data_IF_979291918683
#
_entry.id   IF_979291918683
#
_cell.length_a   1.000
_cell.length_b   1.000
_cell.length_c   1.000
_cell.angle_alpha   90.00
_cell.angle_beta   90.00
_cell.angle_gamma   90.00
#
_symmetry.space_group_name_H-M   'P 1'
#
loop_
_entity.id
_entity.type
_entity.pdbx_description
1 polymer ?
#
# COMPACT_ATOMS: atom_id res chain seq x y z
N UNK A 1 3.30 10.97 19.29
CA UNK A 1 3.25 11.02 18.16
C UNK A 1 3.74 12.76 17.77
N UNK A 2 4.93 13.11 17.95
CA UNK A 2 5.23 14.54 17.78
C UNK A 2 5.41 14.86 16.39
N UNK A 3 5.77 14.25 14.88
CA UNK A 3 5.55 14.82 13.72
C UNK A 3 4.94 14.82 13.10
N UNK A 4 3.57 14.51 13.28
CA UNK A 4 2.73 15.00 12.46
C UNK A 4 2.05 16.65 12.68
N UNK A 5 2.59 17.26 13.69
CA UNK A 5 1.79 18.84 13.82
C UNK A 5 2.99 19.61 12.72
N UNK A 6 3.45 19.32 12.07
CA UNK A 6 4.33 20.36 10.79
C UNK A 6 3.95 19.81 9.39
N UNK A 7 2.94 19.27 8.96
CA UNK A 7 3.14 18.49 7.64
C UNK A 7 1.73 19.26 7.18
N UNK A 8 0.53 19.74 8.10
CA UNK A 8 -0.42 20.51 7.61
C UNK A 8 -0.73 22.22 7.62
N UNK A 9 0.15 23.07 7.01
CA UNK A 9 0.07 24.40 6.91
C UNK A 9 -0.82 24.38 5.83
N UNK A 10 -2.13 24.43 6.26
CA UNK A 10 -3.28 25.02 4.96
C UNK A 10 -4.87 24.60 4.86
N UNK A 11 -5.01 23.56 6.23
CA UNK A 11 -6.56 23.47 6.18
C UNK A 11 -6.95 24.50 7.57
N UNK A 12 -7.94 24.90 7.71
CA UNK A 12 -9.01 25.42 8.77
C UNK A 12 -8.29 24.66 10.02
N UNK A 13 -8.37 25.55 11.34
CA UNK A 13 -7.80 25.33 12.40
C UNK A 13 -8.83 23.97 13.37
N UNK A 14 -9.74 23.23 12.72
CA UNK A 14 -10.64 22.38 13.23
C UNK A 14 -10.92 21.34 12.58
N UNK A 15 -10.73 20.78 11.44
CA UNK A 15 -11.08 19.41 10.94
C UNK A 15 -10.48 18.39 11.62
N UNK A 16 -11.30 17.41 11.47
CA UNK A 16 -11.21 16.34 12.31
C UNK A 16 -10.13 15.37 11.32
N UNK A 17 -10.53 15.32 10.57
CA UNK A 17 -10.25 14.38 9.51
C UNK A 17 -9.45 14.92 7.72
N UNK A 18 -8.72 14.18 7.03
CA UNK A 18 -8.57 14.97 5.84
C UNK A 18 -8.75 13.56 4.84
N UNK A 19 -9.48 13.48 4.10
CA UNK A 19 -10.10 12.57 3.08
C UNK A 19 -9.09 13.13 1.65
N UNK A 20 -8.49 12.53 1.07
CA UNK A 20 -7.66 12.15 0.13
C UNK A 20 -8.39 11.55 -1.35
N UNK A 21 -8.83 12.11 -2.09
CA UNK A 21 -9.55 11.36 -3.43
C UNK A 21 -7.84 10.55 -4.39
N UNK A 22 -8.27 8.96 -4.03
CA UNK A 22 -7.02 8.56 -5.10
C UNK A 22 -7.18 7.90 -5.85
N UNK A 23 -6.60 8.50 -6.90
CA UNK A 23 -6.48 8.04 -8.56
C UNK A 23 -5.90 6.39 -8.74
N UNK A 24 -6.68 5.66 -7.51
CA UNK A 24 -6.21 4.14 -8.16
C UNK A 24 -7.62 3.83 -8.58
N UNK A 25 -7.67 2.03 -9.37
CA UNK A 25 -8.92 1.79 -9.65
C UNK A 25 -9.33 0.90 -9.09
N UNK A 26 -10.26 0.28 -8.76
CA UNK A 26 -11.52 -0.64 -8.10
C UNK A 26 -11.69 -1.59 -9.47
N UNK A 27 -11.38 -2.92 -8.82
CA UNK A 27 -11.41 -4.15 -9.65
C UNK A 27 -12.36 -5.61 -9.10
N UNK A 28 -13.82 -5.22 -9.48
CA UNK A 28 -14.68 -6.43 -8.75
C UNK A 28 -14.48 -7.87 -8.95
N UNK A 29 -14.37 -9.04 -8.38
CA UNK A 29 -13.73 -10.21 -8.61
C UNK A 29 -15.41 -10.87 -7.91
N UNK A 30 -16.27 -11.61 -8.33
CA UNK A 30 -17.50 -12.33 -7.17
C UNK A 30 -17.53 -13.54 -8.14
N UNK A 31 -18.31 -14.36 -7.09
CA UNK A 31 -18.69 -15.82 -7.41
C UNK A 31 -17.99 -16.78 -6.05
N UNK A 32 -18.60 -17.98 -6.20
CA UNK A 32 -18.07 -18.82 -5.17
C UNK A 32 -16.87 -19.16 -4.86
N UNK A 33 -16.33 -19.11 -6.31
CA UNK A 33 -14.94 -19.77 -6.42
C UNK A 33 -13.88 -18.03 -6.19
N UNK A 34 -14.49 -16.97 -5.84
CA UNK A 34 -13.29 -15.74 -6.35
C UNK A 34 -12.56 -15.93 -4.68
N UNK A 35 -12.41 -16.55 -3.79
CA UNK A 35 -11.65 -16.24 -2.64
C UNK A 35 -10.55 -17.60 -3.46
N UNK A 36 -10.77 -18.85 -3.35
CA UNK A 36 -9.99 -19.99 -4.07
C UNK A 36 -9.31 -19.57 -5.64
N UNK A 37 -10.10 -18.40 -6.18
CA UNK A 37 -8.91 -18.37 -7.27
C UNK A 37 -8.18 -17.25 -7.17
N UNK A 38 -7.89 -16.42 -6.26
CA UNK A 38 -7.33 -15.60 -6.24
C UNK A 38 -6.29 -16.14 -5.06
N UNK A 39 -6.25 -16.85 -3.81
CA UNK A 39 -5.38 -17.79 -3.19
C UNK A 39 -4.44 -17.98 -4.04
N UNK A 40 -4.70 -18.65 -5.08
CA UNK A 40 -3.52 -19.22 -5.97
C UNK A 40 -2.69 -17.85 -6.97
N UNK A 41 -3.32 -16.72 -6.69
CA UNK A 41 -2.76 -16.15 -7.91
C UNK A 41 -1.41 -14.64 -6.71
N UNK A 42 -2.12 -14.90 -5.27
CA UNK A 42 -1.59 -13.17 -4.56
C UNK A 42 -1.01 -14.07 -3.27
N UNK A 43 -0.30 -13.38 -3.00
CA UNK A 43 1.20 -13.34 -1.60
C UNK A 43 0.33 -13.73 -0.57
N UNK A 44 -0.70 -13.11 -0.32
CA UNK A 44 -1.47 -13.32 1.28
C UNK A 44 -2.35 -13.96 0.96
N UNK A 45 -3.21 -14.13 2.10
CA UNK A 45 -4.40 -15.26 2.81
C UNK A 45 -5.95 -14.82 2.15
N UNK A 46 -6.41 -14.74 1.57
CA UNK A 46 -6.82 -14.65 0.95
C UNK A 46 -8.53 -14.96 1.28
N UNK A 47 -8.12 -16.24 1.89
CA UNK A 47 -9.21 -16.68 2.48
C UNK A 47 -9.52 -16.03 3.79
N UNK A 48 -8.85 -15.17 4.62
CA UNK A 48 -9.51 -14.59 5.73
C UNK A 48 -10.53 -13.30 5.28
N UNK A 49 -10.47 -13.42 4.16
CA UNK A 49 -11.87 -12.17 3.99
C UNK A 49 -12.92 -13.04 3.35
N UNK A 50 -13.27 -14.28 3.14
CA UNK A 50 -14.52 -15.22 3.55
C UNK A 50 -14.80 -16.59 4.36
N UNK A 51 -13.70 -16.45 5.14
CA UNK A 51 -13.57 -17.26 6.26
C UNK A 51 -14.75 -17.64 6.86
N UNK A 52 -16.02 -18.62 6.84
CA UNK A 52 -17.19 -18.21 7.88
C UNK A 52 -16.81 -18.70 9.19
N UNK A 53 -18.17 -18.48 10.31
CA UNK A 53 -18.24 -18.94 11.44
C UNK A 53 -16.86 -19.10 12.51
N UNK A 54 -15.99 -20.35 12.07
CA UNK A 54 -15.12 -21.04 12.81
C UNK A 54 -13.95 -19.69 13.06
N UNK A 55 -14.03 -18.54 12.34
CA UNK A 55 -12.89 -17.75 12.37
C UNK A 55 -13.01 -16.59 13.36
N UNK A 56 -15.06 -16.59 13.36
CA UNK A 56 -15.66 -15.24 13.83
C UNK A 56 -15.77 -15.36 15.44
N UNK A 57 -15.06 -17.03 15.89
CA UNK A 57 -14.95 -17.27 17.11
C UNK A 57 -13.44 -16.60 17.80
N UNK A 58 -13.13 -16.17 17.05
CA UNK A 58 -11.51 -15.51 17.77
C UNK A 58 -11.12 -14.02 17.35
N UNK A 59 -12.13 -13.64 16.73
CA UNK A 59 -12.18 -11.90 16.56
C UNK A 59 -13.09 -11.83 14.45
N UNK A 60 -13.27 -10.38 14.40
CA UNK A 60 -14.21 -9.71 13.96
C UNK A 60 -13.18 -10.74 12.24
N UNK A 61 -13.81 -10.91 11.36
CA UNK A 61 -13.11 -10.99 9.83
C UNK A 61 -12.32 -10.00 9.38
N UNK A 62 -11.53 -9.42 8.63
CA UNK A 62 -10.62 -8.36 8.37
C UNK A 62 -11.54 -7.95 6.89
N UNK A 63 -11.45 -6.81 7.12
CA UNK A 63 -12.63 -6.18 5.90
C UNK A 63 -11.69 -5.84 4.73
N UNK A 64 -10.22 -5.99 5.02
CA UNK A 64 -9.59 -5.47 4.05
C UNK A 64 -8.00 -6.36 4.07
N UNK A 65 -7.50 -6.11 3.39
CA UNK A 65 -6.19 -6.90 3.14
C UNK A 65 -5.13 -6.40 2.31
N UNK A 66 -4.06 -6.26 2.51
CA UNK A 66 -2.79 -6.14 1.53
C UNK A 66 -2.20 -7.69 0.30
N UNK A 67 -1.54 -7.17 -0.27
CA UNK A 67 -1.39 -8.61 -1.40
C UNK A 67 -0.52 -7.69 -2.49
N UNK A 68 0.18 -8.29 -3.16
CA UNK A 68 1.25 -8.75 -4.22
C UNK A 68 1.17 -9.79 -5.20
N UNK A 69 -0.07 -9.30 -6.03
CA UNK A 69 0.26 -10.26 -7.36
C UNK A 69 2.00 -10.19 -7.85
N UNK A 70 2.84 -11.78 -8.28
CA UNK A 70 3.86 -11.68 -8.39
C UNK A 70 4.08 -12.10 -9.73
N UNK A 71 4.90 -12.34 -11.03
CA UNK A 71 5.47 -12.90 -11.52
C UNK A 71 6.03 -14.51 -11.09
N UNK A 72 6.33 -15.03 -12.18
CA UNK A 72 6.70 -16.53 -11.72
C UNK A 72 8.35 -16.74 -11.36
N UNK A 73 9.46 -15.52 -11.12
CA UNK A 73 10.13 -15.64 -10.90
C UNK A 73 10.62 -15.12 -9.35
N UNK A 74 9.05 -14.80 -8.80
CA UNK A 74 8.73 -14.11 -7.75
C UNK A 74 8.44 -12.24 -7.66
N UNK A 75 9.09 -11.58 -9.34
CA UNK A 75 8.99 -10.19 -9.02
C UNK A 75 7.34 -9.64 -8.93
N UNK A 76 6.96 -8.65 -8.23
CA UNK A 76 5.69 -7.68 -7.94
C UNK A 76 5.54 -7.00 -9.69
N UNK A 77 4.57 -7.62 -9.57
CA UNK A 77 3.73 -7.23 -10.65
C UNK A 77 2.57 -5.77 -10.42
N UNK A 78 2.18 -6.04 -9.62
CA UNK A 78 1.00 -5.55 -8.90
C UNK A 78 1.18 -5.14 -7.53
N UNK A 79 0.85 -4.21 -6.72
CA UNK A 79 0.41 -4.11 -5.46
C UNK A 79 -1.62 -3.93 -5.38
N UNK A 80 -1.65 -4.52 -4.38
CA UNK A 80 -3.32 -4.86 -4.32
C UNK A 80 -3.90 -4.52 -3.02
N UNK A 81 -4.93 -3.52 -2.90
CA UNK A 81 -5.58 -4.19 -1.29
C UNK A 81 -6.98 -4.53 -1.58
N UNK A 82 -7.28 -5.59 -0.83
CA UNK A 82 -8.08 -6.61 -1.22
C UNK A 82 -9.43 -6.02 -0.51
N UNK A 83 -10.69 -5.69 -0.79
CA UNK A 83 -11.75 -5.57 0.37
C UNK A 83 -12.92 -6.52 0.15
N UNK A 84 -13.74 -6.74 1.29
CA UNK A 84 -14.84 -8.01 1.24
C UNK A 84 -15.90 -6.44 1.42
N UNK A 85 -16.26 -7.26 0.11
CA UNK A 85 -17.79 -6.05 -0.17
C UNK A 85 -18.84 -7.09 0.60
N UNK A 86 -18.86 -8.37 0.27
CA UNK A 86 -20.13 -8.92 0.45
C UNK A 86 -20.26 -9.22 2.36
N UNK A 87 -21.71 -9.11 2.93
CA UNK A 87 -21.54 -8.83 4.29
C UNK A 87 -21.46 -9.89 5.11
N UNK A 88 -22.43 -10.97 4.88
CA UNK A 88 -23.15 -12.62 4.87
C UNK A 88 -22.63 -13.53 4.31
N UNK A 89 -21.88 -14.57 5.14
CA UNK A 89 -21.24 -15.52 4.77
C UNK A 89 -22.51 -16.43 3.79
N UNK A 90 -23.38 -16.18 4.12
CA UNK A 90 -24.40 -16.94 2.89
C UNK A 90 -24.56 -16.16 1.33
N UNK A 91 -24.20 -14.63 1.34
CA UNK A 91 -23.79 -14.09 -0.01
C UNK A 91 -22.65 -14.62 -0.83
N UNK A 92 -23.29 -14.49 -1.85
CA UNK A 92 -21.84 -14.66 -2.97
C UNK A 92 -20.68 -13.66 -2.82
N UNK A 93 -19.67 -14.44 -2.29
CA UNK A 93 -18.41 -13.78 -2.26
C UNK A 93 -17.84 -12.88 -3.40
N UNK A 94 -18.05 -11.45 -2.91
CA UNK A 94 -17.34 -10.26 -3.48
C UNK A 94 -16.14 -9.68 -3.08
N UNK A 95 -15.41 -9.56 -3.35
CA UNK A 95 -13.74 -8.75 -3.60
C UNK A 95 -13.55 -8.14 -4.26
N UNK A 96 -13.44 -6.64 -4.11
CA UNK A 96 -12.92 -5.53 -4.83
C UNK A 96 -11.33 -5.68 -4.62
N UNK A 97 -10.78 -5.63 -5.80
CA UNK A 97 -9.06 -5.05 -5.60
C UNK A 97 -9.00 -3.68 -5.91
N UNK A 98 -7.95 -2.82 -4.95
CA UNK A 98 -7.81 -1.69 -4.93
C UNK A 98 -6.15 -2.39 -6.00
N UNK A 99 -6.24 -1.67 -7.22
CA UNK A 99 -4.90 -1.47 -7.76
C UNK A 99 -4.25 -0.13 -8.40
N UNK A 100 -3.11 0.05 -9.26
CA UNK A 100 -2.71 1.30 -10.07
C UNK A 100 -4.22 1.04 -11.09
N UNK A 101 -4.08 2.44 -11.29
CA UNK A 101 -4.83 2.69 -12.43
C UNK A 101 -4.50 2.52 -13.92
N UNK A 102 -3.40 2.59 -13.77
CA UNK A 102 -2.16 2.67 -15.28
C UNK A 102 -2.23 1.55 -15.11
N UNK A 103 -2.24 0.15 -14.63
CA UNK A 103 -2.16 -1.46 -14.82
C UNK A 103 -3.98 -1.80 -14.98
N UNK A 104 -4.63 -0.63 -14.59
CA UNK A 104 -6.09 -1.78 -14.78
C UNK A 104 -6.74 -2.97 -15.91
N UNK A 105 -6.85 -2.70 -17.04
CA UNK A 105 -6.41 -3.57 -18.14
C UNK A 105 -5.60 -4.73 -18.30
N UNK A 106 -4.44 -4.37 -17.46
CA UNK A 106 -3.07 -5.13 -17.61
C UNK A 106 -4.05 -6.52 -16.54
N UNK A 107 -3.93 -6.06 -15.64
CA UNK A 107 -4.86 -6.80 -14.19
C UNK A 107 -5.93 -7.54 -14.59
N UNK A 108 -6.88 -7.18 -15.41
CA UNK A 108 -8.04 -7.73 -15.65
C UNK A 108 -7.49 -8.64 -16.95
N UNK A 109 -6.35 -8.39 -17.63
CA UNK A 109 -6.08 -9.08 -18.74
C UNK A 109 -5.21 -10.33 -17.93
N UNK A 110 -4.50 -9.87 -17.39
CA UNK A 110 -3.99 -10.86 -16.12
C UNK A 110 -4.78 -12.25 -15.60
N UNK A 111 -5.65 -11.57 -14.53
CA UNK A 111 -6.56 -12.47 -13.73
C UNK A 111 -7.47 -13.18 -15.06
N UNK A 112 -7.93 -12.84 -16.29
CA UNK A 112 -8.60 -13.85 -17.04
C UNK A 112 -7.64 -15.03 -17.52
N UNK A 113 -6.58 -14.17 -17.35
CA UNK A 113 -6.07 -15.82 -18.12
C UNK A 113 -5.51 -17.18 -17.25
N UNK A 114 -6.34 -16.35 -16.42
CA UNK A 114 -5.97 -17.81 -15.45
C UNK A 114 -7.13 -18.58 -14.76
N UNK A 115 -8.10 -17.70 -15.06
CA UNK A 115 -9.49 -17.81 -14.68
C UNK A 115 -9.83 -19.15 -15.40
N UNK A 116 -8.78 -20.10 -15.73
CA UNK A 116 -9.23 -21.53 -16.51
C UNK A 116 -10.37 -22.13 -15.54
N UNK A 117 -11.75 -22.52 -16.38
CA UNK A 117 -12.94 -22.90 -15.74
C UNK A 117 -13.54 -22.51 -14.60
N UNK A 118 -13.29 -21.49 -13.90
CA UNK A 118 -13.73 -20.86 -12.56
C UNK A 118 -14.80 -19.84 -12.70
N UNK A 119 -15.36 -20.70 -12.06
CA UNK A 119 -17.20 -19.91 -11.73
C UNK A 119 -16.76 -18.19 -11.04
N UNK A 120 -16.00 -17.17 -11.95
CA UNK A 120 -15.84 -15.44 -11.26
C UNK A 120 -16.06 -14.97 -12.58
N UNK A 121 -16.62 -13.29 -11.73
CA UNK A 121 -16.91 -12.57 -12.86
C UNK A 121 -15.72 -11.51 -12.04
N UNK A 122 -15.19 -10.64 -13.38
CA UNK A 122 -13.77 -10.07 -13.09
C UNK A 122 -14.49 -8.45 -13.63
N UNK A 123 -14.69 -7.50 -13.34
CA UNK A 123 -15.80 -6.38 -13.72
C UNK A 123 -14.87 -4.90 -13.09
N UNK A 124 -14.91 -4.50 -13.56
CA UNK A 124 -14.14 -2.84 -13.34
C UNK A 124 -15.50 -2.25 -12.94
N UNK A 125 -15.18 -1.42 -11.70
CA UNK A 125 -16.09 -1.07 -10.66
C UNK A 125 -16.02 0.70 -10.71
N UNK A 126 -16.67 0.95 -12.04
CA UNK A 126 -16.59 2.97 -12.47
C UNK A 126 -17.40 3.45 -11.71
N UNK A 127 -18.61 3.11 -10.76
CA UNK A 127 -19.24 3.97 -10.30
C UNK A 127 -18.95 3.86 -8.87
N UNK A 128 -17.55 3.80 -8.33
CA UNK A 128 -17.16 3.83 -6.89
C UNK A 128 -16.24 5.00 -6.92
N UNK A 129 -15.78 5.43 -5.63
CA UNK A 129 -14.60 6.09 -5.73
C UNK A 129 -14.22 5.59 -4.47
N UNK A 130 -12.96 5.79 -4.57
CA UNK A 130 -12.23 5.49 -3.46
C UNK A 130 -11.08 6.52 -2.53
N UNK A 131 -10.75 6.47 -1.52
CA UNK A 131 -10.36 7.64 -0.82
C UNK A 131 -9.39 6.49 1.02
N UNK A 132 -8.13 7.85 1.03
CA UNK A 132 -7.76 7.92 1.69
C UNK A 132 -8.05 8.75 2.93
N UNK A 133 -8.28 8.34 4.80
CA UNK A 133 -8.84 8.91 5.49
C UNK A 133 -7.53 9.01 6.19
N UNK A 134 -7.11 10.20 6.53
CA UNK A 134 -5.90 10.57 7.78
C UNK A 134 -6.14 11.39 8.34
N UNK A 135 -6.23 10.59 10.19
CA UNK A 135 -6.80 11.63 10.97
C UNK A 135 -5.94 12.14 11.31
N UNK A 136 -6.16 13.99 11.97
CA UNK A 136 -5.35 14.96 12.41
C UNK A 136 -4.45 15.10 13.79
N UNK A 137 -5.49 14.28 14.71
CA UNK A 137 -5.01 14.71 15.89
C UNK A 137 -5.67 12.85 16.57
N UNK A 138 -4.88 12.79 17.76
CA UNK A 138 -4.90 11.40 18.65
C UNK A 138 -6.20 10.46 18.19
N UNK A 139 -5.57 8.98 17.65
CA UNK A 139 -5.82 8.50 16.98
C UNK A 139 -7.18 7.59 17.69
N UNK A 140 -6.99 7.62 18.92
CA UNK A 140 -8.24 7.00 20.11
C UNK A 140 -9.49 7.33 19.60
N UNK A 141 -10.11 8.50 19.74
CA UNK A 141 -11.40 9.24 19.74
C UNK A 141 -12.07 9.07 18.46
N UNK A 142 -11.13 9.64 17.03
CA UNK A 142 -11.55 9.24 15.73
C UNK A 142 -11.32 7.52 15.49
N UNK A 143 -10.61 7.20 15.79
CA UNK A 143 -10.91 5.37 15.39
C UNK A 143 -12.16 5.12 15.71
N UNK A 144 -12.32 5.73 17.05
CA UNK A 144 -13.99 4.78 17.26
C UNK A 144 -14.79 5.79 16.98
N UNK A 145 -14.98 6.76 16.79
CA UNK A 145 -16.06 7.80 15.62
C UNK A 145 -16.05 6.85 14.57
N UNK A 146 -14.81 6.56 13.62
CA UNK A 146 -14.91 6.17 12.08
C UNK A 146 -15.48 4.95 12.40
N UNK A 147 -14.81 4.22 13.14
CA UNK A 147 -15.72 2.72 13.34
C UNK A 147 -17.17 2.78 13.35
N UNK A 148 -17.73 3.42 14.42
CA UNK A 148 -19.11 3.70 14.68
C UNK A 148 -20.18 3.94 13.13
N UNK A 149 -19.42 4.84 12.37
CA UNK A 149 -19.95 5.04 10.77
C UNK A 149 -19.57 3.87 9.67
N UNK A 150 -18.78 3.02 10.22
CA UNK A 150 -18.59 2.19 9.16
C UNK A 150 -19.66 1.80 8.30
N UNK A 151 -20.60 1.67 8.77
CA UNK A 151 -22.12 1.17 7.87
C UNK A 151 -22.78 2.73 7.19
N UNK A 152 -21.85 3.43 6.94
CA UNK A 152 -22.64 3.82 6.39
C UNK A 152 -21.92 4.77 4.93
N UNK A 153 -20.85 4.04 4.79
CA UNK A 153 -20.17 3.67 3.79
C UNK A 153 -20.20 2.12 2.96
N UNK A 154 -19.79 1.93 1.45
CA UNK A 154 -19.92 0.98 1.36
C UNK A 154 -18.78 -0.35 1.62
N UNK A 155 -17.40 0.56 2.32
CA UNK A 155 -16.41 0.11 2.80
C UNK A 155 -15.48 1.30 3.73
N UNK A 156 -15.51 1.19 4.90
CA UNK A 156 -14.55 1.92 5.83
C UNK A 156 -13.89 1.18 6.76
N UNK A 157 -12.16 1.47 6.71
CA UNK A 157 -11.55 0.05 7.58
C UNK A 157 -10.14 1.08 7.58
N UNK A 158 -9.90 0.90 8.41
CA UNK A 158 -8.21 0.77 8.80
C UNK A 158 -7.51 0.10 7.32
N UNK A 159 -5.82 1.28 6.92
CA UNK A 159 -5.70 0.55 6.22
C UNK A 159 -4.65 -0.76 6.38
N UNK A 160 -4.93 -1.75 5.42
CA UNK A 160 -4.50 -2.83 6.08
C UNK A 160 -3.27 -3.03 6.14
N UNK A 161 -2.11 -2.24 5.67
CA UNK A 161 -0.58 -2.13 5.32
C UNK A 161 -0.35 -1.72 6.90
N UNK A 162 -0.48 -0.53 7.49
CA UNK A 162 -0.08 -0.46 8.48
C UNK A 162 -0.83 0.90 9.53
N UNK A 163 -1.12 1.25 10.68
CA UNK A 163 -2.33 2.33 11.10
C UNK A 163 -1.51 3.79 11.12
N UNK A 164 -0.34 3.94 10.25
CA UNK A 164 0.02 5.36 9.91
C UNK A 164 -0.52 5.73 8.91
N UNK A 165 -1.43 5.07 7.69
CA UNK A 165 -1.99 5.42 6.65
C UNK A 165 -3.51 5.88 7.04
N UNK A 166 -3.58 5.44 8.19
CA UNK A 166 -5.10 6.28 8.83
C UNK A 166 -6.05 5.14 8.43
N UNK A 167 -7.06 4.96 7.29
CA UNK A 167 -8.25 4.59 6.44
C UNK A 167 -8.33 4.55 5.48
N UNK A 168 -9.51 3.40 4.89
CA UNK A 168 -9.59 3.18 3.53
C UNK A 168 -11.09 3.46 3.86
N UNK A 169 -11.43 4.45 2.61
CA UNK A 169 -13.08 4.53 2.34
C UNK A 169 -13.33 4.26 0.75
N UNK A 170 -14.38 3.39 0.93
CA UNK A 170 -14.91 3.09 -0.98
C UNK A 170 -16.74 3.62 -0.65
N UNK A 171 -16.70 4.44 -1.39
CA UNK A 171 -18.45 5.39 -1.88
C UNK A 171 -18.98 4.97 -3.07
N UNK A 172 -20.08 5.39 -2.94
CA UNK A 172 -20.87 5.75 -4.29
C UNK A 172 -20.25 6.93 -4.95
N UNK A 173 -19.97 7.00 -6.01
CA UNK A 173 -19.68 8.07 -6.90
C UNK A 173 -20.70 9.30 -6.64
N UNK A 174 -20.02 10.42 -6.21
CA UNK A 174 -21.11 11.26 -6.09
C UNK A 174 -21.67 11.35 -4.36
N UNK A 175 -21.25 10.48 -3.61
CA UNK A 175 -21.42 10.81 -1.80
C UNK A 175 -21.00 11.60 -1.41
N UNK A 176 -21.70 12.51 -0.22
CA UNK A 176 -21.22 13.30 0.52
C UNK A 176 -20.34 12.87 1.34
N UNK A 177 -19.16 12.90 1.98
CA UNK A 177 -18.35 12.46 2.38
C UNK A 177 -18.48 13.74 3.74
N UNK A 178 -18.99 14.80 4.05
CA UNK A 178 -19.00 15.25 5.31
C UNK A 178 -20.70 14.74 6.23
N UNK A 179 -21.34 13.90 5.10
CA UNK A 179 -21.99 12.71 5.70
C UNK A 179 -21.45 11.64 6.74
N UNK A 180 -20.85 11.14 5.83
CA UNK A 180 -20.27 10.17 6.11
C UNK A 180 -18.57 10.37 7.40
N UNK A 181 -17.99 11.26 7.31
CA UNK A 181 -17.15 11.44 8.17
C UNK A 181 -17.31 12.82 8.37
N UNK A 182 -18.49 13.61 9.11
CA UNK A 182 -18.59 15.09 9.68
C UNK A 182 -17.04 15.29 10.10
N UNK A 183 -16.86 17.11 9.66
CA UNK A 183 -15.40 17.67 10.21
C UNK A 183 -14.65 17.62 9.08
N UNK A 184 -14.29 16.40 8.45
CA UNK A 184 -13.17 16.00 7.46
C UNK A 184 -13.33 17.54 6.39
N UNK A 185 -12.19 17.41 5.76
CA UNK A 185 -11.82 18.00 4.55
C UNK A 185 -11.33 17.50 3.27
N UNK A 186 -11.46 17.73 2.25
CA UNK A 186 -10.93 17.13 1.31
C UNK A 186 -9.79 17.82 0.89
N UNK A 187 -8.47 16.99 0.61
CA UNK A 187 -7.31 16.90 0.55
C UNK A 187 -6.64 17.44 -0.66
N UNK A 188 -5.56 17.67 -1.16
CA UNK A 188 -4.71 17.48 -2.26
C UNK A 188 -3.83 16.11 -2.02
N UNK A 189 -4.54 15.13 -3.73
CA UNK A 189 -3.54 14.21 -3.78
C UNK A 189 -2.02 14.26 -3.21
N UNK A 190 -1.42 15.32 -3.91
CA UNK A 190 0.13 15.62 -3.12
C UNK A 190 0.64 15.52 -1.88
N UNK A 191 -0.57 16.10 -1.04
CA UNK A 191 -0.46 16.09 0.33
C UNK A 191 -0.71 14.22 0.79
N UNK A 192 -1.20 13.65 0.28
CA UNK A 192 -1.37 12.37 0.75
C UNK A 192 -0.07 11.28 0.06
N UNK A 193 0.38 12.08 -1.28
CA UNK A 193 1.87 10.87 -1.52
C UNK A 193 2.61 11.93 -0.61
N UNK A 194 2.75 12.91 -0.63
CA UNK A 194 3.83 13.33 0.23
C UNK A 194 3.81 12.54 2.11
N UNK A 195 2.74 12.58 3.07
CA UNK A 195 2.49 11.60 3.46
C UNK A 195 2.78 10.08 3.49
N UNK A 196 2.47 9.33 2.49
CA UNK A 196 3.13 8.00 2.33
C UNK A 196 4.74 8.07 1.90
N UNK A 197 5.03 8.99 1.43
CA UNK A 197 6.87 8.56 1.34
C UNK A 197 7.57 9.43 2.73
N UNK A 198 6.78 10.58 3.41
CA UNK A 198 7.00 10.25 4.79
C UNK A 198 7.33 8.82 5.60
N UNK A 199 6.23 8.39 5.24
CA UNK A 199 6.53 7.03 6.13
C UNK A 199 6.91 6.09 4.93
N UNK A 200 7.51 6.16 4.24
CA UNK A 200 8.38 5.32 3.27
C UNK A 200 7.01 3.73 2.88
N UNK A 201 6.06 4.23 2.76
CA UNK A 201 4.79 3.49 1.57
C UNK A 201 4.94 3.40 0.18
N UNK A 202 5.38 2.58 -0.39
CA UNK A 202 5.04 2.69 -1.85
C UNK A 202 3.89 2.32 -2.28
N UNK A 203 3.64 2.56 -3.32
CA UNK A 203 1.87 2.63 -3.85
C UNK A 203 2.27 2.99 -5.03
N UNK A 204 1.87 1.89 -5.95
CA UNK A 204 1.41 1.75 -7.66
C UNK A 204 2.64 1.60 -8.25
N UNK A 205 2.61 1.53 -9.51
CA UNK A 205 3.73 0.63 -10.55
C UNK A 205 5.71 1.90 -10.51
N UNK A 206 4.80 3.01 -10.47
CA UNK A 206 5.91 4.05 -9.94
C UNK A 206 7.06 3.82 -9.10
N UNK A 207 6.33 3.27 -7.77
CA UNK A 207 7.16 3.03 -6.64
C UNK A 207 7.58 1.61 -6.34
N UNK A 208 6.93 0.31 -7.03
CA UNK A 208 7.32 -1.00 -7.43
C UNK A 208 7.08 -1.20 -8.28
N UNK A 209 8.08 -1.16 -9.90
CA UNK A 209 8.41 -1.48 -11.48
C UNK A 209 8.14 -2.42 -11.37
N UNK A 210 7.26 -2.93 -11.87
CA UNK A 210 6.47 -4.14 -12.67
C UNK A 210 8.03 -5.18 -12.71
N UNK A 211 7.53 -6.54 -12.63
CA UNK A 211 8.92 -7.35 -13.06
C UNK A 211 10.19 -6.94 -12.42
N UNK A 212 10.53 -6.30 -11.64
CA UNK A 212 11.62 -5.49 -11.32
C UNK A 212 11.71 -5.60 -9.58
N UNK A 213 10.55 -4.86 -8.75
CA UNK A 213 10.36 -4.99 -7.66
C UNK A 213 10.15 -6.37 -6.74
N UNK A 214 11.13 -6.51 -5.95
CA UNK A 214 11.41 -7.67 -4.79
C UNK A 214 9.94 -7.35 -3.49
N UNK A 215 9.09 -8.65 -3.65
CA UNK A 215 8.51 -8.05 -2.37
C UNK A 215 8.84 -8.07 -1.02
N UNK A 216 9.89 -8.62 -0.84
CA UNK A 216 10.45 -8.56 0.97
C UNK A 216 11.57 -7.27 0.91
N UNK A 217 12.24 -6.54 -0.02
CA UNK A 217 13.32 -5.84 -0.54
C UNK A 217 12.11 -4.38 -0.33
N UNK A 218 10.81 -4.49 -0.73
CA UNK A 218 9.83 -3.99 -0.77
C UNK A 218 9.21 -3.86 0.41
N UNK A 219 9.15 -4.10 1.24
CA UNK A 219 8.96 -4.14 2.69
C UNK A 219 7.39 -5.12 3.11
N UNK A 220 6.86 -5.84 1.55
CA UNK A 220 5.73 -6.41 1.93
C UNK A 220 5.32 -6.93 3.61
N UNK A 221 6.36 -7.64 3.99
CA UNK A 221 5.87 -8.73 5.37
C UNK A 221 5.62 -7.85 6.62
N UNK A 222 6.21 -6.76 6.50
CA UNK A 222 6.11 -5.61 7.05
C UNK A 222 4.71 -4.78 7.31
N UNK A 223 4.34 -4.33 6.20
CA UNK A 223 3.22 -4.06 5.59
C UNK A 223 1.97 -5.09 5.31
N UNK A 224 2.47 -6.50 6.06
CA UNK A 224 1.28 -7.25 6.49
C UNK A 224 0.75 -8.13 4.67
N UNK A 225 1.39 -7.52 3.92
CA UNK A 225 0.91 -8.02 2.56
C UNK A 225 1.44 -9.62 2.02
N UNK A 226 1.82 -10.42 3.02
CA UNK A 226 2.07 -11.57 2.79
C UNK A 226 1.64 -12.57 3.35
N UNK A 227 1.40 -14.37 3.17
CA UNK A 227 1.73 -15.35 4.70
C UNK A 227 2.07 -16.07 4.45
N UNK A 228 3.03 -16.41 5.35
CA UNK A 228 4.20 -17.49 4.97
C UNK A 228 3.86 -18.78 5.27
N UNK A 229 2.50 -18.61 5.68
CA UNK A 229 1.57 -20.20 6.36
C UNK A 229 0.61 -20.60 5.36
N UNK A 230 0.45 -20.16 4.44
CA UNK A 230 -0.91 -20.21 3.65
C UNK A 230 -0.19 -21.27 2.02
N UNK A 231 -1.06 -21.77 1.37
CA UNK A 231 -0.71 -22.55 0.46
C UNK A 231 -0.10 -22.03 -0.65
N UNK A 232 0.32 -22.47 -1.66
CA UNK A 232 0.84 -22.17 -2.99
C UNK A 232 0.53 -21.17 -3.60
N UNK A 233 1.34 -20.14 -4.66
CA UNK A 233 0.82 -19.32 -4.95
C UNK A 233 1.93 -18.96 -6.13
N UNK A 234 1.59 -18.55 -7.39
CA UNK A 234 2.37 -17.26 -8.51
C UNK A 234 3.56 -16.66 -7.74
N UNK A 235 4.59 -17.44 -8.20
CA UNK A 235 6.07 -16.55 -7.96
C UNK A 235 6.50 -16.72 -6.23
N UNK A 236 5.86 -17.63 -5.31
CA UNK A 236 6.24 -17.86 -3.82
C UNK A 236 7.35 -18.34 -3.53
N UNK A 237 7.87 -19.28 -4.51
CA UNK A 237 9.63 -20.09 -4.38
C UNK A 237 11.08 -19.05 -4.24
N UNK A 238 10.88 -17.88 -4.62
CA UNK A 238 12.17 -16.87 -4.20
C UNK A 238 11.62 -16.37 -2.55
N UNK A 239 10.31 -15.71 -2.59
CA UNK A 239 9.94 -15.05 -1.71
C UNK A 239 10.00 -16.06 -0.19
N UNK A 240 9.31 -17.17 -0.09
CA UNK A 240 9.85 -18.27 0.68
C UNK A 240 11.11 -18.61 0.77
N UNK A 241 11.76 -18.72 0.06
CA UNK A 241 13.53 -18.97 0.08
C UNK A 241 14.38 -18.14 1.07
N UNK A 242 13.88 -16.45 0.06
CA UNK A 242 14.19 -15.53 0.86
C UNK A 242 14.28 -14.90 2.40
N UNK A 243 13.02 -15.50 2.83
CA UNK A 243 12.33 -15.27 4.50
C UNK A 243 12.96 -16.32 5.01
N UNK A 244 12.90 -17.54 4.62
CA UNK A 244 13.29 -19.19 5.19
C UNK A 244 15.20 -18.68 5.70
N UNK A 245 15.61 -18.87 4.47
CA UNK A 245 17.09 -18.83 4.85
C UNK A 245 17.87 -17.52 4.00
N UNK A 246 17.29 -16.89 3.68
CA UNK A 246 18.62 -15.32 3.06
C UNK A 246 18.28 -14.46 4.14
N UNK A 247 18.91 -13.43 3.62
CA UNK A 247 19.29 -12.18 4.53
C UNK A 247 18.89 -10.77 3.59
N UNK A 248 17.41 -10.22 3.73
CA UNK A 248 17.61 -8.83 2.73
C UNK A 248 18.33 -7.88 3.25
N UNK A 249 19.14 -7.20 2.26
CA UNK A 249 19.92 -6.32 2.46
C UNK A 249 19.91 -5.08 2.18
N UNK A 250 18.81 -5.10 1.62
CA UNK A 250 18.00 -3.98 0.70
C UNK A 250 16.74 -3.82 0.96
N UNK A 251 16.39 -2.43 1.71
CA UNK A 251 14.76 -1.87 1.38
C UNK A 251 14.74 -0.41 0.64
N UNK A 252 13.34 -0.71 0.59
CA UNK A 252 12.67 0.50 0.57
C UNK A 252 12.65 1.75 1.55
N UNK A 253 13.05 2.52 1.49
CA UNK A 253 13.19 3.70 2.63
C UNK A 253 12.47 5.00 2.63
N UNK A 254 11.75 5.59 3.60
CA UNK A 254 12.01 7.35 3.37
C UNK A 254 13.24 7.85 3.29
N UNK A 255 13.35 9.13 2.13
CA UNK A 255 14.25 9.84 2.03
C UNK A 255 13.71 11.35 1.84
N UNK A 256 14.60 12.03 2.90
CA UNK A 256 14.57 13.61 2.75
C UNK A 256 15.72 13.93 1.73
N UNK A 257 15.49 14.90 0.75
CA UNK A 257 16.44 15.79 0.16
C UNK A 257 17.00 16.79 0.94
N UNK A 258 17.75 17.34 0.94
CA UNK A 258 18.18 18.53 0.98
C UNK A 258 17.94 20.34 0.34
N UNK A 259 16.86 19.68 -0.95
CA UNK A 259 16.49 20.32 -1.70
C UNK A 259 15.17 19.92 -2.39
N UNK A 260 14.46 21.01 -2.79
CA UNK A 260 13.24 20.32 -3.85
C UNK A 260 13.97 19.67 -4.98
N UNK A 261 13.00 18.29 -5.12
CA UNK A 261 13.53 17.67 -6.55
C UNK A 261 12.86 18.49 -7.68
N UNK A 262 13.95 18.19 -8.68
CA UNK A 262 13.50 18.98 -10.39
C UNK A 262 11.89 18.36 -10.40
N UNK A 263 10.86 19.12 -10.65
CA UNK A 263 9.72 18.55 -11.20
C UNK A 263 9.65 17.76 -12.62
N UNK A 264 10.87 17.95 -13.01
CA UNK A 264 10.39 16.80 -14.07
C UNK A 264 11.94 16.22 -14.41
N UNK A 265 12.06 15.23 -15.06
CA UNK A 265 13.00 14.31 -15.21
C UNK A 265 14.35 13.72 -14.42
N UNK A 266 13.63 13.51 -13.64
CA UNK A 266 14.62 12.25 -12.57
C UNK A 266 14.81 11.00 -13.08
N UNK A 267 15.92 10.34 -13.99
CA UNK A 267 15.79 9.20 -14.83
C UNK A 267 15.01 7.89 -13.13
N UNK A 268 13.87 7.26 -14.38
CA UNK A 268 13.77 5.81 -13.31
C UNK A 268 14.97 5.21 -12.83
N UNK A 269 15.01 4.73 -11.58
CA UNK A 269 15.87 3.91 -10.64
C UNK A 269 17.04 4.39 -10.94
N UNK A 270 17.93 6.99 -10.51
CA UNK A 270 18.55 7.49 -10.45
C UNK A 270 19.53 6.60 -9.50
N UNK A 271 20.62 6.72 -9.97
CA UNK A 271 21.47 6.05 -8.47
C UNK A 271 21.94 6.50 -7.29
N UNK A 272 21.88 6.21 -6.28
CA UNK A 272 22.04 6.81 -4.97
C UNK A 272 23.64 6.43 -4.32
N UNK A 273 24.62 7.41 -3.98
CA UNK A 273 26.02 7.25 -3.72
C UNK A 273 26.01 7.67 -2.56
N UNK A 274 27.02 6.81 -1.98
CA UNK A 274 27.89 7.49 -0.20
C UNK A 274 28.86 8.47 -1.05
N UNK A 275 29.23 9.26 0.08
CA UNK A 275 30.44 10.25 -0.29
C UNK A 275 31.14 9.77 -1.22
N UNK A 276 32.13 8.55 -0.39
CA UNK A 276 32.41 7.96 -1.20
C UNK A 276 33.26 7.27 -2.47
N UNK A 277 31.42 7.70 -3.09
CA UNK A 277 31.49 7.20 -4.58
C UNK A 277 30.89 5.85 -5.01
N UNK A 278 30.68 5.11 -3.54
CA UNK A 278 29.74 3.60 -3.98
C UNK A 278 28.85 3.75 -3.76
N UNK A 279 28.03 2.61 -4.81
CA UNK A 279 26.25 2.64 -4.75
C UNK A 279 25.94 2.19 -3.31
N UNK A 280 24.79 2.99 -3.03
CA UNK A 280 24.18 3.04 -1.78
C UNK A 280 22.69 2.61 -2.34
N UNK A 281 22.39 2.87 -3.19
CA UNK A 281 20.86 2.14 -3.66
C UNK A 281 20.01 2.91 -5.21
N UNK A 282 18.77 3.28 -5.45
CA UNK A 282 18.35 3.49 -6.20
C UNK A 282 17.35 4.16 -5.66
N UNK A 283 16.75 5.63 -6.82
CA UNK A 283 15.49 5.88 -6.26
C UNK A 283 14.24 5.61 -7.03
N UNK A 284 13.45 5.47 -6.22
CA UNK A 284 11.92 5.22 -6.94
C UNK A 284 11.17 6.25 -7.03
N UNK A 285 10.72 6.46 -6.04
CA UNK A 285 9.93 7.95 -6.46
C UNK A 285 9.67 9.05 -5.53
N UNK A 286 9.50 10.70 -5.60
CA UNK A 286 9.35 11.85 -4.68
C UNK A 286 8.50 12.72 -5.55
N UNK A 287 8.12 13.57 -4.46
CA UNK A 287 8.00 15.22 -4.79
C UNK A 287 8.43 15.68 -3.66
N UNK A 288 8.79 17.13 -3.94
CA UNK A 288 9.97 18.04 -2.82
C UNK A 288 10.49 17.71 -2.55
N UNK A 289 10.60 17.96 -1.50
CA UNK A 289 11.61 17.30 -0.44
C UNK A 289 11.91 15.81 0.38
N UNK A 290 10.63 14.64 -0.27
CA UNK A 290 10.38 13.43 0.07
C UNK A 290 10.27 12.65 -0.86
N UNK A 291 10.83 11.68 -0.73
CA UNK A 291 10.61 10.38 -1.22
C UNK A 291 10.92 9.22 -0.97
N UNK A 292 10.96 7.82 -1.71
CA UNK A 292 11.11 6.50 -1.36
C UNK A 292 12.64 6.32 -2.38
N UNK A 293 13.58 5.39 -1.93
CA UNK A 293 14.54 4.72 -2.21
C UNK A 293 14.84 3.41 -1.80
N UNK A 294 15.19 2.58 -2.67
CA UNK A 294 15.77 1.23 -2.69
C UNK A 294 17.08 1.66 -2.13
N UNK A 295 17.04 1.43 -0.90
CA UNK A 295 18.70 1.05 -0.29
C UNK A 295 19.30 0.28 0.38
N UNK A 296 20.45 0.13 0.26
CA UNK A 296 21.35 -0.84 1.27
C UNK A 296 21.50 -0.64 2.79
N UNK A 297 20.71 -1.29 3.16
CA UNK A 297 20.92 -0.97 5.07
C UNK A 297 22.26 -0.79 5.42
N UNK A 298 23.16 -1.38 5.05
CA UNK A 298 24.47 -0.64 5.97
C UNK A 298 24.89 0.63 5.33
N UNK A 299 24.32 1.22 4.46
CA UNK A 299 24.74 2.61 4.32
C UNK A 299 23.87 4.09 4.99
N UNK A 300 22.29 3.62 5.44
CA UNK A 300 21.24 3.89 5.75
C UNK A 300 21.62 5.30 6.67
N UNK A 301 22.64 5.01 7.56
CA UNK A 301 23.13 6.26 8.43
C UNK A 301 24.63 6.97 7.83
N UNK A 302 25.10 6.34 6.38
CA UNK A 302 26.06 7.20 5.68
C UNK A 302 25.45 8.59 5.18
N UNK A 303 26.32 9.90 4.91
CA UNK A 303 25.80 10.89 4.08
C UNK A 303 25.56 10.27 2.76
N UNK A 304 24.42 10.61 1.95
CA UNK A 304 24.15 10.29 0.99
C UNK A 304 23.68 10.97 -0.29
N UNK A 305 23.78 10.87 -1.70
CA UNK A 305 23.55 11.95 -2.84
C UNK A 305 23.07 11.07 -3.33
N UNK A 306 22.07 12.00 -4.14
CA UNK A 306 21.20 11.48 -5.57
C UNK A 306 22.27 11.87 -6.52
N UNK A 307 22.57 11.02 -7.72
CA UNK A 307 23.53 11.57 -8.57
C UNK A 307 22.16 11.54 -10.36
N UNK A 308 22.28 13.20 -10.30
CA UNK A 308 21.01 13.28 -11.74
C UNK A 308 22.44 13.93 -12.76
N UNK A 309 22.68 13.59 -13.26
CA UNK A 309 22.95 14.27 -15.23
C UNK A 309 23.89 15.88 -14.57
N UNK A 310 25.02 15.38 -13.60
CA UNK A 310 25.92 16.96 -13.65
C UNK A 310 25.67 17.21 -12.20
N UNK A 311 24.09 17.10 -11.38
CA UNK A 311 24.42 17.73 -9.75
C UNK A 311 24.39 16.44 -9.16
N UNK A 312 24.64 16.72 -7.69
CA UNK A 312 24.20 16.28 -6.67
C UNK A 312 23.39 16.24 -5.88
N UNK A 313 22.31 15.68 -5.41
CA UNK A 313 21.58 16.09 -4.38
C UNK A 313 21.64 15.47 -3.12
N UNK A 314 22.00 15.97 -1.75
CA UNK A 314 22.03 15.51 -0.73
C UNK A 314 20.99 14.64 -0.16
N UNK A 315 20.70 14.05 0.39
CA UNK A 315 19.55 13.16 0.94
C UNK A 315 19.67 12.22 2.65
N UNK A 316 19.19 12.22 3.40
CA UNK A 316 19.01 11.79 4.36
C UNK A 316 18.23 10.50 3.66
N UNK A 317 18.36 9.37 4.63
CA UNK A 317 17.56 8.19 4.43
C UNK A 317 17.15 7.55 6.14
N UNK A 318 15.56 7.00 6.59
CA UNK A 318 15.29 7.26 7.88
C UNK A 318 14.78 5.74 7.98
N UNK A 319 14.36 4.79 9.61
CA UNK A 319 13.97 4.11 9.33
C UNK A 319 12.38 4.37 9.67
N UNK A 320 11.32 4.06 9.10
CA UNK A 320 10.33 3.83 9.74
C UNK A 320 10.24 3.73 11.12
N UNK A 321 9.28 4.49 12.03
CA UNK A 321 9.31 4.46 12.75
C UNK A 321 7.91 2.83 13.50
N UNK A 322 7.39 2.68 12.73
CA UNK A 322 5.85 1.48 12.04
C UNK A 322 6.80 0.58 11.55
N UNK A 323 8.28 -0.17 11.69
CA UNK A 323 8.31 -1.40 11.33
C UNK A 323 8.81 -1.63 12.26
N UNK A 324 8.73 -3.51 12.52
CA UNK A 324 9.16 -4.56 13.94
C UNK A 324 10.66 -4.04 14.12
N UNK A 325 10.43 -3.89 15.61
CA UNK A 325 11.83 -3.58 16.07
C UNK A 325 12.40 -5.36 16.26
N UNK A 326 13.73 -4.80 16.02
CA UNK A 326 14.40 -6.29 16.49
C UNK A 326 13.82 -7.10 17.76
N UNK A 327 13.88 -7.88 17.63
CA UNK A 327 13.83 -8.67 19.11
C UNK A 327 14.99 -8.45 20.02
N UNK A 328 14.30 -7.68 21.19
CA UNK A 328 15.57 -7.55 21.93
C UNK A 328 16.03 -9.08 22.42
N UNK A 329 17.24 -8.98 22.30
CA UNK A 329 18.30 -10.78 22.61
C UNK A 329 18.22 -10.35 23.98
#
# INVERSE_FOLDING_TARGET
LPGLRRLWRGGGSGAAAACFPLGRALLGVRGAEAAPFLQGLLTNDVTRLVAGDAAAATGALPRALYAHALNVQGRCLYDLILYRLHESPDEEPHILLECDSGVLEAIQKHLKLYKIRRKVNITPCLDLSLWAVVPREQAGDIASSLTKRADQALILTPDPRTEVMGWRLITKKGANLSEIIPGSHIGNIQDYHRHRYKQGIPEGVKDLPPGVALPLESNLAYMNGISFTKGCYIGQELTARTHHMGVIRKRLLPVQFSAPLPKDNIPEGAEILTESGKSAGKFRAGGGELGIALLRLANVNEPLCLNLAGDKVKLTANIPEWWPKPASK
#
